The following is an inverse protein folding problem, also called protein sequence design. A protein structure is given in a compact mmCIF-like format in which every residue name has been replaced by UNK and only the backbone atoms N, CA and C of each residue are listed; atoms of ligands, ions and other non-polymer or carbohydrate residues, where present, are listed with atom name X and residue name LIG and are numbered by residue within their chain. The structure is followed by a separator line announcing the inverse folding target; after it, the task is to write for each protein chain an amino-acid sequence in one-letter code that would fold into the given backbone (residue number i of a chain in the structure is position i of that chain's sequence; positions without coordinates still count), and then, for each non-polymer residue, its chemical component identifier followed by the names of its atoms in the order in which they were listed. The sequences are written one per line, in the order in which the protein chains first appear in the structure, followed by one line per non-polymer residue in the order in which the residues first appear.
data_IF_802615728700
#
_entry.id   IF_802615728700
#
_cell.length_a   1.000
_cell.length_b   1.000
_cell.length_c   1.000
_cell.angle_alpha   90.00
_cell.angle_beta   90.00
_cell.angle_gamma   90.00
#
_symmetry.space_group_name_H-M   'P 1'
#
loop_
_entity.id
_entity.type
_entity.pdbx_description
1 polymer ?
#
# COMPACT_ATOMS: atom_id res chain seq x y z
N UNK A 1 8.49 12.82 9.37
CA UNK A 1 9.67 12.70 9.49
C UNK A 1 9.75 11.10 9.44
N UNK A 2 10.89 10.42 8.56
CA UNK A 2 10.91 9.26 8.28
C UNK A 2 11.00 8.80 9.57
N UNK A 3 10.77 7.56 9.84
CA UNK A 3 11.42 6.65 11.16
C UNK A 3 12.87 6.31 10.28
N UNK A 4 14.10 6.61 11.61
CA UNK A 4 15.25 6.33 11.54
C UNK A 4 15.34 4.32 11.36
N UNK A 5 16.29 4.30 10.84
CA UNK A 5 16.70 3.10 10.43
C UNK A 5 16.70 1.99 11.55
N UNK A 6 17.50 2.63 12.69
CA UNK A 6 16.99 1.92 14.06
C UNK A 6 15.23 1.70 14.51
N UNK A 7 14.41 2.97 14.48
CA UNK A 7 13.32 2.45 14.67
C UNK A 7 12.39 1.39 14.20
N UNK A 8 12.64 1.24 12.47
CA UNK A 8 12.13 0.31 11.93
C UNK A 8 12.73 -1.09 12.31
N UNK A 9 14.08 -1.17 12.64
CA UNK A 9 15.01 -2.50 12.95
C UNK A 9 13.96 -2.64 14.34
N UNK A 10 14.13 -2.20 15.10
CA UNK A 10 13.00 -2.33 16.70
C UNK A 10 11.68 -2.49 16.40
N UNK A 11 11.05 -1.74 15.27
CA UNK A 11 9.60 -2.46 14.86
C UNK A 11 9.88 -3.71 14.52
N UNK A 12 10.56 -4.16 13.48
CA UNK A 12 10.38 -5.21 12.66
C UNK A 12 10.95 -6.60 13.83
N UNK A 13 11.77 -6.24 14.94
CA UNK A 13 12.05 -7.20 15.81
C UNK A 13 10.86 -7.20 16.41
N UNK A 14 10.34 -6.74 16.72
CA UNK A 14 8.84 -6.47 17.50
C UNK A 14 7.69 -7.39 17.05
N UNK A 15 7.18 -7.27 15.50
CA UNK A 15 6.63 -7.66 14.80
C UNK A 15 7.58 -9.45 14.95
N UNK A 16 8.24 -9.72 14.65
CA UNK A 16 8.85 -11.22 14.40
C UNK A 16 9.07 -11.60 15.68
N UNK A 17 9.25 -11.09 16.73
CA UNK A 17 9.34 -12.26 17.97
C UNK A 17 8.51 -11.74 19.11
N UNK A 18 7.10 -11.33 18.66
CA UNK A 18 5.57 -11.49 19.77
C UNK A 18 4.66 -11.78 18.91
N UNK A 19 4.63 -11.78 17.15
CA UNK A 19 3.59 -12.31 16.37
C UNK A 19 3.46 -13.79 16.26
N UNK A 20 2.35 -14.41 15.68
CA UNK A 20 1.94 -15.62 15.44
C UNK A 20 2.41 -15.89 13.96
N UNK A 21 3.36 -16.35 13.21
CA UNK A 21 3.73 -17.47 12.25
C UNK A 21 2.13 -17.46 10.91
N UNK A 22 2.23 -17.18 9.76
CA UNK A 22 1.14 -17.51 8.83
C UNK A 22 -0.37 -17.30 10.01
N UNK A 23 -0.31 -15.80 10.38
CA UNK A 23 -1.45 -14.94 11.25
C UNK A 23 -1.42 -13.52 10.94
N UNK A 24 -2.08 -13.30 9.87
CA UNK A 24 -1.89 -11.70 9.40
C UNK A 24 -2.14 -11.13 10.73
N UNK A 25 -3.36 -11.22 11.04
CA UNK A 25 -4.17 -10.45 12.01
C UNK A 25 -3.38 -10.29 13.34
N UNK A 26 -2.46 -11.17 13.85
CA UNK A 26 -1.63 -10.99 15.00
C UNK A 26 -0.16 -10.23 14.58
N UNK A 27 -0.01 -10.14 13.16
CA UNK A 27 1.19 -9.27 12.76
C UNK A 27 0.44 -7.85 12.75
N UNK A 28 -0.28 -7.55 12.14
CA UNK A 28 -1.27 -6.04 12.30
C UNK A 28 -1.37 -5.48 13.70
N UNK A 29 -1.95 -6.43 14.73
CA UNK A 29 -2.50 -6.21 15.95
C UNK A 29 -1.19 -5.46 16.64
N UNK A 30 0.07 -6.14 16.29
CA UNK A 30 1.27 -5.87 16.64
C UNK A 30 2.21 -4.55 15.94
N UNK A 31 1.64 -4.18 14.72
CA UNK A 31 2.00 -3.34 14.23
C UNK A 31 1.03 -1.62 14.78
N UNK A 32 -0.24 -1.90 15.11
CA UNK A 32 -0.77 -1.46 15.51
C UNK A 32 -0.54 -0.78 16.54
N UNK A 33 -0.31 -1.76 18.38
CA UNK A 33 -0.07 -1.75 19.47
C UNK A 33 1.15 -0.70 19.21
N UNK A 34 2.22 -1.03 18.44
CA UNK A 34 3.68 -0.31 18.06
C UNK A 34 3.19 1.43 17.74
N UNK A 35 2.37 1.59 17.00
CA UNK A 35 1.89 2.74 16.35
C UNK A 35 1.42 3.63 17.83
N UNK A 36 0.54 3.21 18.39
CA UNK A 36 -0.25 3.61 19.57
C UNK A 36 0.23 3.74 20.90
N UNK A 37 1.15 2.90 21.11
CA UNK A 37 2.25 2.81 22.45
C UNK A 37 3.56 3.48 22.34
N UNK A 38 4.33 3.62 20.97
CA UNK A 38 5.88 3.91 20.83
C UNK A 38 6.48 4.41 20.12
N UNK A 39 5.52 4.73 18.70
CA UNK A 39 6.20 5.73 17.56
C UNK A 39 5.12 6.05 16.92
N UNK A 40 5.38 7.18 15.89
CA UNK A 40 4.54 7.69 15.43
C UNK A 40 4.52 6.58 14.12
N UNK A 41 3.75 6.12 13.40
CA UNK A 41 3.98 5.50 12.38
C UNK A 41 3.20 6.08 11.48
N UNK A 42 3.67 6.09 9.67
CA UNK A 42 3.20 6.73 8.98
C UNK A 42 2.22 5.43 7.98
N UNK A 43 1.28 4.61 8.76
CA UNK A 43 0.53 3.63 8.05
C UNK A 43 -0.99 4.18 8.18
N UNK A 44 -1.70 3.82 6.92
CA UNK A 44 -3.46 3.85 6.58
C UNK A 44 -3.74 4.15 8.02
N UNK A 45 -3.02 3.26 9.12
CA UNK A 45 -4.07 2.96 10.43
C UNK A 45 -4.97 1.67 10.27
N UNK A 46 -5.63 1.20 11.78
CA UNK A 46 -6.40 0.00 11.58
C UNK A 46 -7.96 0.86 11.53
N UNK A 47 -8.45 1.89 11.35
CA UNK A 47 -9.96 2.26 11.16
C UNK A 47 -9.95 2.21 9.48
N UNK A 48 -8.59 3.49 8.65
CA UNK A 48 -8.87 3.45 7.44
C UNK A 48 -8.61 2.34 6.97
N UNK A 49 -7.72 1.63 7.47
CA UNK A 49 -7.36 -0.01 6.83
C UNK A 49 -8.79 -0.78 6.76
N UNK A 50 -9.59 -0.69 7.38
CA UNK A 50 -11.01 -1.64 7.93
C UNK A 50 -11.68 -0.44 6.51
N UNK A 51 -11.66 0.32 6.05
CA UNK A 51 -12.41 1.02 4.80
C UNK A 51 -11.64 0.53 3.72
N UNK A 52 -10.23 0.43 3.46
CA UNK A 52 -9.50 -0.30 2.77
C UNK A 52 -10.09 -1.28 2.04
N UNK A 53 -10.34 -2.55 2.98
CA UNK A 53 -10.63 -4.07 3.16
C UNK A 53 -11.95 -3.82 2.76
N UNK A 54 -12.69 -2.74 2.78
CA UNK A 54 -13.82 -3.13 2.58
C UNK A 54 -14.36 -2.84 1.20
N UNK A 55 -13.56 -1.88 0.43
CA UNK A 55 -13.46 -1.70 -0.68
C UNK A 55 -12.90 -3.01 -1.82
N UNK A 56 -11.58 -3.47 -1.42
CA UNK A 56 -11.07 -4.32 -1.79
C UNK A 56 -11.93 -5.62 -2.12
N UNK A 57 -12.63 -6.04 -0.90
CA UNK A 57 -13.48 -6.91 -0.60
C UNK A 57 -15.15 -6.96 -1.84
N UNK A 58 -15.40 -5.74 -1.87
CA UNK A 58 -16.54 -5.57 -2.84
C UNK A 58 -15.68 -5.13 -4.07
N UNK A 59 -14.90 -4.92 -4.29
CA UNK A 59 -14.44 -4.67 -5.67
C UNK A 59 -14.06 -5.96 -6.74
N UNK A 60 -14.24 -7.31 -5.84
CA UNK A 60 -13.42 -8.50 -6.15
C UNK A 60 -11.91 -8.42 -7.00
N UNK A 61 -11.27 -7.29 -7.02
CA UNK A 61 -10.41 -7.30 -7.86
C UNK A 61 -9.34 -8.15 -8.07
N UNK A 62 -9.02 -8.53 -8.97
CA UNK A 62 -7.59 -9.35 -9.40
C UNK A 62 -6.03 -8.91 -9.82
N UNK A 63 -6.49 -7.87 -10.33
CA UNK A 63 -4.85 -6.63 -9.99
C UNK A 63 -4.91 -5.98 -9.35
N UNK A 64 -4.34 -5.59 -8.29
CA UNK A 64 -3.97 -4.30 -7.70
C UNK A 64 -2.54 -3.62 -7.68
N UNK A 65 -2.86 -2.87 -7.47
CA UNK A 65 -0.82 -1.70 -7.54
C UNK A 65 -1.43 -0.86 -6.46
N UNK A 66 -0.14 -1.00 -5.47
CA UNK A 66 -0.03 0.06 -4.76
C UNK A 66 1.10 0.46 -4.88
N UNK A 67 1.01 1.56 -4.70
CA UNK A 67 1.70 2.87 -4.42
C UNK A 67 2.16 3.42 -2.85
N UNK A 68 3.40 3.20 -2.43
CA UNK A 68 3.63 3.74 -0.98
C UNK A 68 3.67 2.17 -0.26
N UNK A 69 4.66 1.26 0.02
CA UNK A 69 4.28 0.41 0.82
C UNK A 69 5.00 0.74 2.62
N UNK A 70 5.72 1.37 2.64
CA UNK A 70 6.86 1.35 4.23
C UNK A 70 7.15 0.65 4.71
N UNK A 71 6.42 -0.10 5.40
CA UNK A 71 6.79 -1.33 6.16
C UNK A 71 5.93 -2.21 6.40
N UNK A 72 4.91 -2.19 5.05
CA UNK A 72 4.03 -3.51 4.57
C UNK A 72 2.33 -3.76 5.07
N UNK A 73 2.20 -2.70 6.08
CA UNK A 73 1.11 -2.55 7.01
C UNK A 73 -0.41 -2.69 5.93
N UNK A 74 -0.28 -1.73 4.90
CA UNK A 74 -1.30 -1.78 3.78
C UNK A 74 -1.52 -2.62 2.61
N UNK A 75 -0.19 -3.04 2.37
CA UNK A 75 0.29 -4.27 2.22
C UNK A 75 -0.38 -5.75 2.90
N UNK A 76 -0.52 -5.95 4.04
CA UNK A 76 -0.67 -7.02 4.94
C UNK A 76 -2.76 -7.04 4.56
N UNK A 77 -2.81 -5.60 5.07
CA UNK A 77 -4.38 -5.86 4.43
C UNK A 77 -5.25 -6.15 3.69
N UNK A 78 -4.55 -5.69 2.55
CA UNK A 78 -4.77 -5.80 1.26
C UNK A 78 -4.55 -6.75 0.67
N UNK A 79 -3.54 -8.07 1.10
CA UNK A 79 -3.27 -9.24 0.80
C UNK A 79 -3.89 -10.53 1.17
N UNK A 80 -4.20 -9.64 2.71
CA UNK A 80 -5.13 -10.73 3.44
C UNK A 80 -6.98 -10.68 3.35
N UNK A 81 -7.10 -9.48 2.15
CA UNK A 81 -8.67 -9.16 2.03
C UNK A 81 -9.31 -9.84 0.39
N UNK A 82 -7.85 -9.93 -0.45
CA UNK A 82 -8.03 -10.86 -1.70
C UNK A 82 -8.15 -11.97 -1.48
N UNK A 83 -8.47 -13.21 -3.00
CA UNK A 83 -8.45 -14.46 -3.13
C UNK A 83 -7.28 -14.64 -3.89
N UNK A 84 -7.49 -15.93 -4.33
CA UNK A 84 -6.22 -16.42 -4.39
C UNK A 84 -5.79 -16.60 -5.32
N UNK A 85 -6.57 -15.73 -6.52
CA UNK A 85 -6.35 -15.30 -8.05
C UNK A 85 -5.95 -14.02 -7.92
N UNK A 86 -6.18 -13.45 -7.02
CA UNK A 86 -5.94 -12.28 -7.11
C UNK A 86 -4.20 -11.77 -6.85
N UNK A 87 -3.86 -10.52 -7.23
CA UNK A 87 -2.12 -10.42 -7.07
C UNK A 87 -1.71 -8.65 -6.85
N UNK A 88 -0.85 -8.34 -5.99
CA UNK A 88 -0.66 -7.12 -5.84
C UNK A 88 0.39 -6.83 -6.19
N UNK A 89 0.90 -5.43 -6.96
CA UNK A 89 2.03 -4.53 -7.48
C UNK A 89 2.12 -3.82 -6.57
N UNK A 90 3.77 -4.05 -5.73
CA UNK A 90 3.44 -3.22 -4.40
C UNK A 90 4.78 -2.28 -4.85
N UNK A 91 4.76 -0.79 -4.98
CA UNK A 91 5.89 -0.06 -5.69
C UNK A 91 6.31 0.83 -4.20
N UNK A 92 7.64 1.06 -3.92
CA UNK A 92 8.28 1.67 -3.28
C UNK A 92 9.69 1.94 -3.77
N UNK A 93 10.17 3.49 -3.17
CA UNK A 93 11.39 3.81 -3.53
C UNK A 93 12.41 3.43 -2.45
N UNK A 94 11.93 3.01 -1.40
CA UNK A 94 12.71 3.37 -0.15
C UNK A 94 13.37 2.06 0.11
N UNK A 95 14.57 0.80 -0.50
CA UNK A 95 14.96 -0.34 -0.12
C UNK A 95 14.53 -0.73 1.07
N UNK A 96 15.15 0.02 1.91
CA UNK A 96 15.16 -0.95 3.54
C UNK A 96 13.53 -0.77 3.76
N UNK A 97 12.61 0.00 3.40
CA UNK A 97 10.93 -0.69 4.02
C UNK A 97 11.19 -1.68 3.09
N UNK A 98 10.79 -1.65 1.62
CA UNK A 98 10.55 -3.02 0.89
C UNK A 98 11.55 -4.10 1.91
N UNK A 99 12.41 -4.26 2.22
CA UNK A 99 13.02 -5.58 2.67
C UNK A 99 12.34 -5.37 4.27
N UNK A 100 11.88 -4.59 4.66
CA UNK A 100 11.33 -4.84 6.04
C UNK A 100 9.60 -5.57 5.22
N UNK A 101 9.52 -4.69 4.45
CA UNK A 101 7.71 -5.22 4.15
C UNK A 101 7.83 -6.68 3.96
N UNK A 102 8.78 -7.34 3.26
CA UNK A 102 8.60 -8.71 2.51
C UNK A 102 8.98 -9.58 3.70
N UNK A 103 9.59 -9.25 5.01
CA UNK A 103 10.02 -9.95 5.74
C UNK A 103 8.30 -10.13 6.99
N UNK A 104 7.45 -8.98 6.85
CA UNK A 104 6.69 -9.10 7.63
C UNK A 104 5.43 -10.02 6.89
N UNK A 105 5.36 -9.68 4.92
CA UNK A 105 4.26 -10.12 4.50
C UNK A 105 4.94 -12.32 4.73
N UNK A 106 6.06 -12.24 4.33
CA UNK A 106 6.49 -14.01 4.80
C UNK A 106 5.82 -14.34 6.47
N UNK A 107 6.53 -13.72 7.13
CA UNK A 107 6.13 -13.97 8.44
C UNK A 107 4.28 -14.20 8.71
N UNK A 108 3.63 -13.27 7.78
CA UNK A 108 2.06 -13.35 7.76
C UNK A 108 1.62 -14.30 7.05
N UNK A 109 2.47 -14.73 6.10
CA UNK A 109 2.60 -16.10 5.22
C UNK A 109 1.63 -15.90 3.82
N UNK A 110 1.99 -14.60 3.30
CA UNK A 110 1.48 -14.07 2.55
C UNK A 110 2.59 -13.41 1.34
N UNK A 111 3.36 -14.06 0.90
CA UNK A 111 4.31 -13.15 0.45
C UNK A 111 4.04 -14.07 -1.34
N UNK A 112 3.29 -15.11 -1.26
CA UNK A 112 3.07 -15.85 -2.88
C UNK A 112 1.67 -14.38 -3.44
N UNK A 113 1.32 -14.05 -2.87
CA UNK A 113 0.41 -12.57 -3.54
C UNK A 113 0.65 -11.59 -3.85
N UNK A 114 2.08 -10.81 -3.55
CA UNK A 114 2.86 -9.55 -3.44
C UNK A 114 3.96 -9.83 -4.24
N UNK A 115 3.83 -9.00 -5.57
CA UNK A 115 5.62 -8.86 -6.43
C UNK A 115 5.85 -7.26 -5.48
N UNK A 116 7.06 -7.36 -5.21
CA UNK A 116 7.50 -5.66 -4.77
C UNK A 116 8.41 -5.43 -6.00
N UNK A 117 8.26 -3.87 -6.24
CA UNK A 117 9.12 -3.36 -7.09
C UNK A 117 9.75 -2.08 -6.53
N UNK A 118 11.03 -1.69 -6.72
CA UNK A 118 11.97 -0.54 -5.91
C UNK A 118 12.28 0.41 -7.04
N UNK A 119 11.84 1.36 -6.50
CA UNK A 119 11.79 2.56 -7.33
C UNK A 119 10.71 3.55 -7.17
N UNK A 120 10.64 4.82 -7.70
CA UNK A 120 9.74 5.91 -7.74
C UNK A 120 8.53 5.49 -8.80
N UNK A 121 7.46 5.67 -8.35
CA UNK A 121 6.15 4.94 -9.17
C UNK A 121 6.21 5.62 -10.54
N UNK A 122 6.61 7.32 -10.88
CA UNK A 122 6.66 7.41 -12.05
C UNK A 122 8.12 7.09 -12.83
N UNK A 123 8.89 6.41 -12.27
CA UNK A 123 10.06 5.23 -13.09
C UNK A 123 9.38 3.86 -13.63
N UNK A 124 8.28 3.22 -12.62
CA UNK A 124 8.08 1.97 -12.76
C UNK A 124 7.13 1.92 -13.71
N UNK A 125 6.27 2.64 -12.93
CA UNK A 125 4.55 2.59 -13.65
C UNK A 125 4.59 2.78 -15.62
N UNK A 126 5.78 3.50 -16.46
CA UNK A 126 5.77 2.85 -17.72
C UNK A 126 6.04 1.56 -17.80
N UNK A 127 6.69 0.92 -17.25
CA UNK A 127 7.09 -0.42 -17.25
C UNK A 127 6.41 -1.23 -17.18
N UNK A 128 5.28 -1.35 -16.51
CA UNK A 128 4.14 -1.90 -16.13
C UNK A 128 3.18 -2.18 -17.54
N UNK A 129 2.64 -3.97 -17.36
CA UNK A 129 2.22 -4.03 -19.12
C UNK A 129 0.81 -4.77 -17.96
N UNK A 130 0.52 -4.32 -17.39
CA UNK A 130 -0.74 -4.73 -16.07
C UNK A 130 -1.65 -3.67 -16.34
N UNK A 131 -3.13 -4.08 -16.00
CA UNK A 131 -4.21 -3.11 -15.82
C UNK A 131 -4.78 -3.59 -14.92
N UNK A 132 -5.34 -2.33 -13.82
CA UNK A 132 -5.50 -3.01 -12.63
C UNK A 132 -7.07 -2.67 -12.40
N UNK A 133 -7.28 -3.32 -11.74
CA UNK A 133 -9.02 -3.22 -11.33
C UNK A 133 -8.93 -2.28 -9.40
N UNK A 134 -7.91 -2.01 -8.97
CA UNK A 134 -7.81 -1.46 -7.67
C UNK A 134 -6.55 -1.19 -7.43
N UNK A 135 -6.43 0.26 -7.26
CA UNK A 135 -4.92 1.24 -7.17
C UNK A 135 -5.11 1.77 -5.60
N UNK A 136 -4.37 1.70 -4.75
CA UNK A 136 -3.92 2.37 -3.49
C UNK A 136 -3.14 2.85 -3.35
N UNK A 137 -3.30 4.44 -3.18
CA UNK A 137 -2.23 5.66 -3.43
C UNK A 137 -2.12 6.41 -2.07
N UNK A 138 -0.82 6.40 -1.80
CA UNK A 138 -0.20 6.72 0.01
C UNK A 138 1.40 6.71 -0.11
N UNK A 139 1.33 7.01 -1.48
CA UNK A 139 3.21 7.12 -0.97
C UNK A 139 3.78 9.17 -1.13
N UNK A 140 4.51 9.30 -1.44
CA UNK A 140 4.91 10.68 -1.89
C UNK A 140 3.37 11.55 -2.46
N UNK A 141 3.06 12.72 -1.56
CA UNK A 141 1.56 13.44 -1.75
C UNK A 141 1.86 14.21 -2.92
N UNK A 142 2.94 15.16 -2.98
CA UNK A 142 3.26 15.60 -4.29
C UNK A 142 3.52 15.08 -6.00
N UNK A 143 3.39 13.83 -5.85
CA UNK A 143 3.57 12.95 -7.05
C UNK A 143 2.11 12.82 -7.17
N UNK A 144 0.86 12.79 -5.96
CA UNK A 144 -0.12 11.91 -6.72
C UNK A 144 -0.97 11.85 -7.63
N UNK A 145 -1.05 12.96 -8.14
CA UNK A 145 -1.67 13.48 -9.05
C UNK A 145 -0.81 13.46 -10.79
N UNK A 146 0.40 13.50 -10.61
CA UNK A 146 1.02 13.41 -11.80
C UNK A 146 0.97 11.40 -12.01
N UNK A 147 1.21 10.55 -11.04
CA UNK A 147 1.54 9.56 -10.81
C UNK A 147 0.21 8.62 -11.17
N UNK A 148 -1.21 9.44 -10.69
CA UNK A 148 -2.53 9.00 -11.68
C UNK A 148 -2.26 9.53 -13.18
N UNK A 149 -2.02 10.34 -13.21
CA UNK A 149 -2.02 10.71 -14.89
C UNK A 149 -0.97 9.56 -15.34
N UNK A 150 -0.36 9.18 -15.10
CA UNK A 150 0.66 7.98 -15.81
C UNK A 150 -0.22 6.84 -15.85
N UNK A 151 -0.35 6.74 -14.65
CA UNK A 151 -1.66 5.58 -15.00
C UNK A 151 -2.84 5.00 -16.18
N UNK A 152 -3.34 6.46 -16.30
CA UNK A 152 -3.98 6.90 -17.49
C UNK A 152 -3.23 6.94 -18.64
N UNK A 153 -2.17 7.90 -18.33
CA UNK A 153 -1.22 7.24 -20.02
C UNK A 153 -0.78 6.32 -20.11
N UNK A 154 -0.38 5.36 -19.46
CA UNK A 154 0.06 3.90 -19.63
C UNK A 154 -1.16 2.85 -19.92
N UNK A 155 -2.32 3.27 -19.97
CA UNK A 155 -3.46 2.47 -19.82
C UNK A 155 -3.66 1.42 -18.89
N UNK A 156 -3.02 1.89 -17.78
CA UNK A 156 -2.68 0.81 -16.81
C UNK A 156 -4.05 0.85 -15.75
N UNK A 157 -5.56 1.32 -16.15
CA UNK A 157 -6.53 0.71 -15.26
C UNK A 157 -7.63 0.59 -16.39
N UNK A 158 -8.52 -0.68 -15.55
CA UNK A 158 -9.36 -1.50 -16.30
C UNK A 158 -10.52 -0.46 -16.14
N UNK A 159 -11.90 -0.97 -16.76
CA UNK A 159 -13.08 -0.05 -16.84
C UNK A 159 -13.59 -0.26 -15.55
N UNK A 160 -13.82 0.78 -15.22
CA UNK A 160 -14.46 0.61 -13.63
C UNK A 160 -13.29 0.62 -12.60
N UNK A 161 -12.31 0.85 -12.68
CA UNK A 161 -11.18 0.04 -11.70
C UNK A 161 -11.29 1.66 -10.79
N UNK A 162 -10.98 1.12 -9.15
CA UNK A 162 -11.24 2.16 -8.03
C UNK A 162 -10.12 2.49 -7.78
N UNK A 163 -9.57 3.77 -7.84
CA UNK A 163 -8.90 4.68 -7.14
C UNK A 163 -8.95 5.24 -5.84
N UNK A 164 -8.13 4.30 -4.82
CA UNK A 164 -8.49 4.73 -3.11
C UNK A 164 -7.12 5.36 -2.90
N UNK A 165 -7.11 6.56 -2.55
CA UNK A 165 -5.90 7.76 -2.33
C UNK A 165 -6.41 7.86 -0.76
N UNK A 166 -4.97 8.09 -0.38
CA UNK A 166 -4.94 8.30 1.63
C UNK A 166 -4.63 9.57 1.83
N UNK A 167 -4.81 10.23 2.86
CA UNK A 167 -4.45 11.66 3.16
C UNK A 167 -4.78 12.92 2.25
N UNK A 168 -5.78 12.67 1.57
CA UNK A 168 -6.07 14.00 0.13
C UNK A 168 -6.33 15.32 1.01
N UNK A 169 -7.56 15.15 2.29
CA UNK A 169 -7.65 16.42 2.48
C UNK A 169 -6.73 16.72 3.84
N UNK A 170 -5.99 15.92 4.59
CA UNK A 170 -5.12 16.17 5.31
C UNK A 170 -4.19 16.99 4.76
N UNK A 171 -3.40 16.68 3.44
CA UNK A 171 -2.68 17.63 2.67
C UNK A 171 -2.95 18.36 1.86
N UNK A 172 -4.28 18.69 1.96
CA UNK A 172 -4.86 20.02 0.94
C UNK A 172 -4.40 19.93 -0.54
N UNK A 173 -4.55 18.40 -0.84
CA UNK A 173 -4.12 18.07 -2.39
C UNK A 173 -5.82 18.50 -3.48
N UNK A 174 -5.36 19.42 -3.38
CA UNK A 174 -6.89 20.57 -3.89
C UNK A 174 -6.53 19.85 -5.75
N UNK A 175 -5.66 20.39 -6.43
CA UNK A 175 -5.36 19.85 -7.75
C UNK A 175 -5.91 18.37 -8.03
N UNK A 176 -5.56 17.27 -7.36
CA UNK A 176 -5.66 15.88 -6.94
C UNK A 176 -7.45 15.92 -7.04
N UNK A 177 -7.65 16.68 -6.29
CA UNK A 177 -9.08 16.32 -6.23
C UNK A 177 -10.06 17.26 -7.41
N UNK A 178 -9.85 18.61 -8.09
CA UNK A 178 -9.90 19.03 -9.20
C UNK A 178 -10.00 18.01 -10.37
N UNK A 179 -8.80 17.58 -10.73
CA UNK A 179 -8.87 16.48 -11.26
C UNK A 179 -9.59 15.32 -11.18
N UNK A 180 -9.81 14.70 -10.21
CA UNK A 180 -10.44 13.22 -10.30
C UNK A 180 -12.25 13.92 -10.46
N UNK A 181 -12.90 14.85 -10.05
CA UNK A 181 -13.99 15.55 -9.78
C UNK A 181 -14.27 15.92 -11.30
N UNK A 182 -13.56 16.27 -12.43
CA UNK A 182 -14.01 17.13 -13.76
C UNK A 182 -13.22 15.98 -14.57
N UNK A 183 -12.71 14.90 -14.52
CA UNK A 183 -11.85 13.90 -15.13
C UNK A 183 -12.80 13.55 -16.16
N UNK A 184 -12.72 13.26 -17.24
CA UNK A 184 -13.94 11.90 -18.09
C UNK A 184 -13.74 10.98 -18.09
N UNK A 185 -12.79 10.20 -17.59
CA UNK A 185 -11.97 9.16 -16.75
C UNK A 185 -12.23 8.87 -15.18
#
# INVERSE_FOLDING_TARGET
PVISSAASDVYKRQVLSKGRRNDPESVLEIIDECGYKKFFLMNIGDKKGQILEEYIISSEAKNILELGVYLGYSTIRIARSINDEAHIHSIDANKDFLEIAKQHLDFAGLSDKVSFFQGKASEIIPQLNTQYDFIFIDHWKEAYLHDLKLLIQHDCLNDGAIVFADNIVLFHLEDYLNFVRTSPR
#
